data_IF_565351790028
#
_entry.id   IF_565351790028
#
_cell.length_a   1.000
_cell.length_b   1.000
_cell.length_c   1.000
_cell.angle_alpha   90.00
_cell.angle_beta   90.00
_cell.angle_gamma   90.00
#
_symmetry.space_group_name_H-M   'P 1'
#
loop_
_entity.id
_entity.type
_entity.pdbx_description
1 polymer ?
#
# COMPACT_ATOMS: atom_id res chain seq x y z
N UNK A 1 -16.97 -4.20 -6.02
CA UNK A 1 -15.88 -4.71 -5.59
C UNK A 1 -15.53 -3.71 -4.02
N UNK A 2 -14.80 -2.77 -4.22
CA UNK A 2 -14.71 -1.82 -3.44
C UNK A 2 -15.46 -0.38 -3.46
N UNK A 3 -15.28 0.49 -1.78
CA UNK A 3 -15.76 1.56 -2.16
C UNK A 3 -14.85 2.35 -0.98
N UNK A 4 -14.98 3.95 -1.64
CA UNK A 4 -13.86 5.01 -0.96
C UNK A 4 -14.53 5.98 -0.71
N UNK A 5 -14.28 6.11 0.78
CA UNK A 5 -15.08 7.49 1.47
C UNK A 5 -13.96 8.15 2.00
N UNK A 6 -14.13 9.28 1.55
CA UNK A 6 -13.50 11.01 1.95
C UNK A 6 -13.88 11.27 3.00
N UNK A 7 -13.37 11.46 4.10
CA UNK A 7 -13.25 12.57 5.04
C UNK A 7 -14.51 13.66 4.93
N UNK A 8 -15.53 13.83 4.90
CA UNK A 8 -16.70 14.98 4.81
C UNK A 8 -17.47 14.84 3.21
N UNK A 9 -16.79 14.08 2.69
CA UNK A 9 -17.84 13.68 1.68
C UNK A 9 -18.52 12.68 1.52
N UNK A 10 -19.59 12.23 0.68
CA UNK A 10 -20.61 10.73 0.10
C UNK A 10 -19.34 10.12 -0.09
N UNK A 11 -20.03 8.69 0.22
CA UNK A 11 -18.87 7.23 -0.46
C UNK A 11 -19.33 7.63 -1.80
N UNK A 12 -17.80 6.85 -2.28
CA UNK A 12 -17.37 6.71 -3.60
C UNK A 12 -17.65 5.42 -3.96
N UNK A 13 -18.76 4.98 -5.08
CA UNK A 13 -18.75 3.17 -4.83
C UNK A 13 -18.28 2.66 -6.72
N UNK A 14 -18.88 4.41 -7.43
CA UNK A 14 -18.02 4.37 -8.67
C UNK A 14 -16.67 3.95 -9.24
N UNK A 15 -15.90 2.60 -8.89
CA UNK A 15 -14.72 2.43 -9.06
C UNK A 15 -14.42 2.55 -10.70
N UNK A 16 -13.54 3.38 -10.93
CA UNK A 16 -13.25 2.82 -12.86
C UNK A 16 -12.72 1.87 -12.60
N UNK A 17 -12.53 0.91 -13.33
CA UNK A 17 -12.10 -0.36 -14.14
C UNK A 17 -11.04 0.09 -14.89
N UNK A 18 -10.13 0.02 -14.73
CA UNK A 18 -8.28 -0.18 -15.65
C UNK A 18 -8.54 -1.40 -16.34
N UNK A 19 -8.38 -1.91 -15.49
CA UNK A 19 -8.42 -3.47 -15.70
C UNK A 19 -8.72 -4.54 -14.64
N UNK A 20 -8.72 -5.78 -15.36
CA UNK A 20 -9.49 -7.15 -14.15
C UNK A 20 -9.00 -6.49 -13.23
N UNK A 21 -7.88 -6.28 -12.96
CA UNK A 21 -7.58 -6.24 -11.15
C UNK A 21 -7.23 -5.08 -10.97
N UNK A 22 -7.57 -4.19 -11.76
CA UNK A 22 -7.16 -2.37 -11.31
C UNK A 22 -8.21 -1.69 -11.20
N UNK A 23 -8.52 -1.14 -10.07
CA UNK A 23 -9.59 -0.17 -10.08
C UNK A 23 -9.02 1.20 -9.18
N UNK A 24 -9.67 2.13 -10.21
CA UNK A 24 -9.21 3.53 -9.86
C UNK A 24 -10.59 4.38 -9.47
N UNK A 25 -10.27 5.17 -8.55
CA UNK A 25 -11.52 6.15 -7.86
C UNK A 25 -10.73 7.84 -8.10
N UNK A 26 -11.76 8.66 -8.86
CA UNK A 26 -11.23 9.94 -8.51
C UNK A 26 -12.00 10.94 -7.97
N UNK A 27 -10.57 11.28 -7.12
CA UNK A 27 -11.06 12.57 -5.72
C UNK A 27 -10.58 13.74 -6.66
N UNK A 28 -12.35 14.61 -6.96
CA UNK A 28 -11.83 15.82 -7.29
C UNK A 28 -11.44 16.86 -5.84
N UNK A 29 -11.03 18.06 -6.37
CA UNK A 29 -10.63 18.83 -4.71
C UNK A 29 -9.82 17.73 -3.78
N UNK A 30 -8.50 17.41 -4.43
CA UNK A 30 -7.96 16.72 -3.39
C UNK A 30 -7.03 17.57 -1.95
N UNK A 31 -6.69 18.96 -2.04
CA UNK A 31 -6.32 19.64 -1.44
C UNK A 31 -6.98 20.03 -0.41
N UNK A 32 -8.40 19.88 -0.49
CA UNK A 32 -9.24 19.55 0.78
C UNK A 32 -9.41 18.28 1.85
N UNK A 33 -8.40 17.24 1.25
CA UNK A 33 -8.89 15.49 1.27
C UNK A 33 -7.89 15.94 2.90
N UNK A 34 -8.42 15.49 3.48
CA UNK A 34 -7.02 14.89 4.77
C UNK A 34 -6.97 13.33 5.33
N UNK A 35 -7.85 12.14 4.75
CA UNK A 35 -8.29 11.26 5.03
C UNK A 35 -8.83 10.55 4.36
N UNK A 36 -8.27 9.24 3.51
CA UNK A 36 -9.11 8.54 2.57
C UNK A 36 -9.56 7.16 3.09
N UNK A 37 -10.29 6.61 3.50
CA UNK A 37 -11.02 5.12 3.98
C UNK A 37 -11.34 4.27 2.71
N UNK A 38 -10.49 3.40 2.09
CA UNK A 38 -10.89 2.15 1.16
C UNK A 38 -11.47 0.71 1.78
N UNK A 39 -12.09 0.10 1.18
CA UNK A 39 -13.01 -0.87 2.08
C UNK A 39 -13.97 -1.35 0.90
N UNK A 40 -13.73 -2.60 1.57
CA UNK A 40 -14.52 -3.51 0.61
C UNK A 40 -16.31 -3.60 0.84
N UNK A 41 -16.86 -3.67 -0.39
CA UNK A 41 -18.34 -3.90 -0.04
C UNK A 41 -19.21 -4.42 0.36
N UNK A 42 -18.04 -5.91 0.57
CA UNK A 42 -18.25 -7.02 0.84
C UNK A 42 -19.49 -8.19 -0.14
N UNK A 43 -19.66 -7.30 -1.52
CA UNK A 43 -20.60 -8.27 -2.54
C UNK A 43 -19.73 -9.23 -3.16
N UNK A 44 -18.51 -8.99 -3.37
CA UNK A 44 -17.90 -10.07 -3.99
C UNK A 44 -15.88 -9.88 -3.11
N UNK A 45 -15.86 -11.17 -2.39
CA UNK A 45 -14.39 -11.56 -1.79
C UNK A 45 -13.29 -11.92 -2.62
N UNK A 46 -12.44 -11.19 -1.89
CA UNK A 46 -10.92 -11.18 -2.56
C UNK A 46 -10.11 -13.11 -2.85
N UNK A 47 -9.97 -13.32 -4.25
CA UNK A 47 -9.75 -14.53 -4.32
C UNK A 47 -8.79 -15.12 -3.47
N UNK A 48 -8.58 -16.34 -3.16
CA UNK A 48 -7.72 -16.98 -2.43
C UNK A 48 -6.45 -16.92 -2.56
N UNK A 49 -5.33 -16.77 -1.84
CA UNK A 49 -3.99 -15.80 -1.65
C UNK A 49 -3.87 -14.63 -1.76
N UNK A 50 -4.96 -13.58 -2.63
CA UNK A 50 -5.21 -12.42 -3.06
C UNK A 50 -5.15 -11.15 -2.22
N UNK A 51 -4.99 -10.02 -1.97
CA UNK A 51 -5.39 -8.88 -1.28
C UNK A 51 -5.21 -7.60 -2.40
N UNK A 52 -5.75 -6.70 -2.12
CA UNK A 52 -5.78 -5.58 -2.52
C UNK A 52 -4.59 -4.54 -2.67
N UNK A 53 -3.86 -4.19 -3.14
CA UNK A 53 -2.36 -2.81 -2.62
C UNK A 53 -3.27 -1.44 -3.10
N UNK A 54 -3.42 -0.34 -2.03
CA UNK A 54 -4.33 1.10 -2.24
C UNK A 54 -3.32 1.61 -2.27
N UNK A 55 -2.95 2.43 -3.70
CA UNK A 55 -2.19 3.62 -3.62
C UNK A 55 -2.90 5.02 -3.93
N UNK A 56 -2.19 5.88 -3.71
CA UNK A 56 -2.73 7.02 -4.29
C UNK A 56 -1.51 7.66 -5.08
N UNK A 57 -2.83 8.74 -6.14
CA UNK A 57 -1.69 9.43 -6.94
C UNK A 57 -2.33 10.94 -6.73
N UNK A 58 -1.19 11.74 -6.46
CA UNK A 58 -1.37 12.97 -6.48
C UNK A 58 -0.97 13.94 -7.92
N UNK A 59 -1.41 15.02 -8.87
CA UNK A 59 -0.83 15.62 -9.91
C UNK A 59 0.10 16.25 -9.29
N UNK A 60 1.64 15.97 -9.75
CA UNK A 60 2.82 17.10 -9.28
C UNK A 60 3.20 17.87 -10.32
N UNK A 61 2.96 19.51 -9.89
CA UNK A 61 3.95 19.79 -10.74
C UNK A 61 4.97 19.80 -11.63
N UNK A 62 5.77 19.43 -10.84
CA UNK A 62 7.92 19.66 -11.05
C UNK A 62 7.93 18.02 -11.50
N UNK A 63 6.98 16.67 -11.64
CA UNK A 63 7.55 15.82 -11.80
C UNK A 63 6.98 15.48 -13.32
N UNK A 64 5.96 16.39 -14.04
CA UNK A 64 5.62 16.14 -15.43
C UNK A 64 4.30 15.42 -15.34
N UNK A 65 4.16 14.41 -14.02
CA UNK A 65 3.09 13.50 -14.48
C UNK A 65 2.72 12.93 -12.62
N UNK A 66 1.35 12.18 -12.99
CA UNK A 66 0.80 11.54 -11.82
C UNK A 66 1.70 10.67 -10.50
N UNK A 67 1.73 11.23 -9.70
CA UNK A 67 3.45 10.61 -8.92
C UNK A 67 2.23 9.88 -7.98
N UNK A 68 2.18 8.00 -8.11
CA UNK A 68 1.69 7.39 -6.91
C UNK A 68 2.32 6.88 -6.29
N UNK A 69 2.14 6.71 -4.85
CA UNK A 69 2.71 6.14 -3.54
C UNK A 69 1.72 5.18 -3.04
N UNK A 70 2.08 4.02 -2.37
CA UNK A 70 1.28 2.68 -2.13
C UNK A 70 1.34 3.37 -0.68
N UNK A 71 0.19 3.23 -0.94
CA UNK A 71 -0.54 3.69 1.23
C UNK A 71 -0.53 2.56 1.97
N UNK A 72 -1.19 1.64 1.25
CA UNK A 72 -1.23 0.48 2.20
C UNK A 72 -2.06 -0.59 1.24
N UNK A 73 -2.64 -1.56 2.08
CA UNK A 73 -3.27 -2.74 1.81
C UNK A 73 -4.66 -2.84 2.69
N UNK A 74 -5.52 -4.07 1.57
CA UNK A 74 -6.53 -4.31 2.38
C UNK A 74 -6.87 -6.12 1.76
N UNK A 75 -7.37 -6.97 2.78
CA UNK A 75 -7.43 -8.33 2.42
C UNK A 75 -8.54 -8.81 2.93
N UNK A 76 -9.03 -10.01 3.29
CA UNK A 76 -10.49 -10.71 3.42
C UNK A 76 -10.40 -10.63 5.20
N UNK A 77 -9.34 -10.80 5.45
CA UNK A 77 -9.56 -10.59 7.40
C UNK A 77 -9.55 -8.96 7.36
N UNK A 78 -8.91 -8.16 6.47
CA UNK A 78 -8.81 -6.75 6.82
C UNK A 78 -9.24 -5.88 5.65
N UNK A 79 -11.08 -5.86 5.72
CA UNK A 79 -11.75 -5.48 4.01
C UNK A 79 -11.69 -4.27 4.30
N UNK A 80 -11.08 -3.17 5.70
CA UNK A 80 -11.12 -1.71 5.51
C UNK A 80 -9.80 -1.45 5.65
N UNK A 81 -9.37 -0.21 5.37
CA UNK A 81 -8.24 0.66 6.39
C UNK A 81 -8.62 2.15 5.53
N UNK A 82 -7.52 2.95 6.67
CA UNK A 82 -8.08 4.21 6.36
C UNK A 82 -6.34 4.78 6.75
N UNK A 83 -6.35 6.20 5.54
CA UNK A 83 -4.91 6.58 5.37
C UNK A 83 -5.21 7.79 5.16
N UNK A 84 -4.19 8.47 5.58
CA UNK A 84 -3.62 9.70 5.92
C UNK A 84 -3.41 10.49 4.35
N UNK A 85 -3.76 11.18 3.70
CA UNK A 85 -3.05 11.95 2.94
C UNK A 85 -2.72 13.40 2.85
N UNK A 86 -2.80 14.22 4.09
CA UNK A 86 -2.83 15.02 4.51
C UNK A 86 -1.17 15.34 4.51
N UNK A 87 -0.13 15.53 3.89
CA UNK A 87 1.40 16.22 4.03
C UNK A 87 1.94 14.94 3.47
N UNK A 88 1.42 14.20 2.85
CA UNK A 88 1.89 13.41 1.86
C UNK A 88 3.22 14.19 0.96
N UNK A 89 4.25 13.83 0.76
CA UNK A 89 5.29 15.28 -0.08
C UNK A 89 5.40 14.50 -0.68
N UNK A 90 5.36 15.03 -2.29
CA UNK A 90 6.28 14.34 -2.93
C UNK A 90 7.48 14.39 -3.22
N UNK A 91 7.85 12.89 -2.67
CA UNK A 91 8.80 11.81 -2.47
C UNK A 91 8.87 10.60 -3.06
N UNK A 92 9.98 10.55 -3.42
CA UNK A 92 10.32 9.73 -4.77
C UNK A 92 9.12 8.70 -5.44
N UNK A 93 8.72 9.16 -6.34
CA UNK A 93 7.45 8.13 -6.99
C UNK A 93 7.89 6.13 -7.15
N UNK A 94 7.06 5.93 -5.90
CA UNK A 94 7.08 4.51 -5.36
C UNK A 94 6.89 3.83 -6.97
N UNK A 95 7.73 2.53 -7.45
CA UNK A 95 7.31 1.31 -8.52
C UNK A 95 5.64 1.10 -8.04
N UNK A 96 5.26 1.56 -9.23
CA UNK A 96 3.34 1.52 -9.09
C UNK A 96 3.37 0.38 -10.24
N UNK A 97 2.16 -0.24 -10.29
CA UNK A 97 1.65 -1.09 -11.40
C UNK A 97 1.12 -0.18 -12.27
N UNK A 98 0.04 0.93 -12.11
CA UNK A 98 -0.60 1.89 -12.82
C UNK A 98 0.00 2.48 -14.00
N UNK A 99 1.18 2.22 -14.75
CA UNK A 99 2.01 2.96 -15.39
C UNK A 99 1.22 3.38 -16.75
N UNK A 100 1.53 4.92 -16.93
CA UNK A 100 0.87 5.35 -18.14
C UNK A 100 -0.63 5.46 -18.32
N UNK A 101 -1.23 4.50 -18.14
CA UNK A 101 -2.80 4.08 -17.96
C UNK A 101 -3.51 4.81 -16.92
N UNK A 102 -2.74 6.16 -16.15
CA UNK A 102 -3.47 6.68 -15.28
C UNK A 102 -3.40 8.27 -16.27
N UNK A 103 -4.79 8.49 -17.14
CA UNK A 103 -5.17 9.60 -17.70
C UNK A 103 -5.83 10.23 -16.43
N UNK A 104 -5.54 10.77 -15.46
CA UNK A 104 -5.51 11.53 -14.69
C UNK A 104 -5.52 12.78 -15.33
N UNK A 105 -6.65 13.51 -14.98
CA UNK A 105 -6.39 15.11 -14.89
C UNK A 105 -5.67 15.90 -14.33
N UNK A 106 -5.03 16.40 -14.69
CA UNK A 106 -4.01 17.47 -13.61
C UNK A 106 -4.71 17.79 -12.92
N UNK A 107 -5.95 18.69 -12.31
CA UNK A 107 -6.73 18.76 -11.57
C UNK A 107 -7.36 18.20 -10.48
N UNK A 108 -6.82 16.69 -10.18
CA UNK A 108 -8.01 15.43 -9.57
C UNK A 108 -6.33 14.62 -9.10
N UNK A 109 -6.96 14.26 -7.54
CA UNK A 109 -5.88 12.79 -7.32
C UNK A 109 -6.75 11.64 -7.42
N UNK A 110 -6.17 10.21 -7.24
CA UNK A 110 -6.91 9.49 -7.86
C UNK A 110 -5.99 8.16 -6.47
N UNK A 111 -7.28 7.47 -6.49
CA UNK A 111 -7.01 6.17 -4.96
C UNK A 111 -6.90 4.78 -6.43
N UNK A 112 -6.04 4.22 -6.37
CA UNK A 112 -5.87 3.14 -7.26
C UNK A 112 -6.01 2.37 -5.76
N UNK A 113 -6.99 1.06 -6.36
CA UNK A 113 -6.50 -0.49 -5.85
C UNK A 113 -5.90 -1.39 -6.61
N UNK A 114 -5.15 -2.06 -6.29
CA UNK A 114 -4.54 -3.35 -7.64
C UNK A 114 -4.65 -4.58 -6.69
N UNK A 115 -5.07 -5.83 -7.38
CA UNK A 115 -5.22 -6.88 -6.96
C UNK A 115 -4.45 -7.43 -6.86
N UNK A 116 -3.68 -7.92 -6.22
CA UNK A 116 -2.43 -8.59 -5.84
C UNK A 116 -2.10 -9.81 -5.63
N UNK A 117 -1.52 -11.28 -5.18
CA UNK A 117 -1.11 -11.93 -4.56
C UNK A 117 -0.65 -11.48 -3.04
N UNK A 118 -1.18 -11.82 -1.86
CA UNK A 118 -0.36 -11.47 -0.19
C UNK A 118 0.62 -11.62 0.29
N UNK A 119 1.51 -12.54 -0.63
CA UNK A 119 2.89 -12.58 -1.07
C UNK A 119 3.95 -11.68 -1.04
N UNK A 120 3.19 -11.02 -2.68
CA UNK A 120 3.75 -9.40 -2.98
C UNK A 120 3.55 -8.87 -2.31
N UNK A 121 2.25 -8.20 -2.08
CA UNK A 121 1.64 -7.35 -0.98
C UNK A 121 2.48 -6.98 0.33
N UNK A 122 3.10 -7.93 0.97
CA UNK A 122 4.36 -8.51 2.21
C UNK A 122 5.61 -7.98 1.59
N UNK A 123 6.01 -8.00 0.53
CA UNK A 123 7.30 -7.45 0.15
C UNK A 123 7.26 -6.40 -0.08
N UNK A 124 6.10 -5.40 -0.68
CA UNK A 124 6.13 -4.11 -0.68
C UNK A 124 6.19 -3.55 0.34
N UNK A 125 6.83 -1.91 0.47
CA UNK A 125 7.14 -1.47 1.68
C UNK A 125 5.71 -0.19 1.37
N UNK A 126 4.73 0.06 2.31
CA UNK A 126 3.90 1.48 2.41
C UNK A 126 4.32 2.45 2.55
N UNK A 127 4.30 3.77 2.12
CA UNK A 127 4.72 5.28 2.62
C UNK A 127 4.35 5.35 4.32
N UNK A 128 5.37 4.84 5.17
CA UNK A 128 5.44 5.32 6.46
C UNK A 128 4.71 6.45 7.14
N UNK A 129 4.25 7.41 6.13
CA UNK A 129 3.22 8.72 6.40
C UNK A 129 2.04 8.62 6.12
N UNK A 130 1.37 7.45 5.74
CA UNK A 130 0.04 7.41 5.23
C UNK A 130 -1.17 6.34 6.05
N UNK A 131 -0.41 5.55 7.03
CA UNK A 131 -0.92 4.35 7.94
C UNK A 131 -1.54 5.47 9.25
N UNK A 132 -2.95 6.16 9.22
CA UNK A 132 -3.55 6.49 10.47
C UNK A 132 -3.65 5.88 11.77
N UNK A 133 -2.89 5.44 12.59
CA UNK A 133 -3.02 4.11 14.05
C UNK A 133 -2.49 3.18 14.11
N UNK A 134 -1.18 3.71 15.10
CA UNK A 134 -0.91 3.22 16.36
C UNK A 134 0.12 1.46 16.06
N UNK A 135 -0.67 0.66 14.98
CA UNK A 135 -0.08 -0.61 14.89
C UNK A 135 0.79 -0.98 14.02
N UNK A 136 1.62 0.14 13.05
CA UNK A 136 2.16 -0.08 12.01
C UNK A 136 3.74 -0.16 12.45
N UNK A 137 4.15 0.83 13.74
CA UNK A 137 5.35 0.74 14.59
C UNK A 137 5.41 -0.37 15.09
N UNK A 138 4.49 -1.05 15.91
CA UNK A 138 4.57 -2.35 16.73
C UNK A 138 5.03 -3.64 15.78
N UNK A 139 4.41 -3.84 14.73
CA UNK A 139 4.57 -5.10 13.44
C UNK A 139 5.83 -4.40 13.10
N UNK A 140 6.20 -3.39 12.55
CA UNK A 140 7.52 -2.81 12.13
C UNK A 140 8.54 -3.25 13.08
N UNK A 141 8.42 -2.97 14.52
CA UNK A 141 8.95 -3.41 15.54
C UNK A 141 9.28 -4.90 15.82
N UNK A 142 8.49 -5.67 15.37
CA UNK A 142 8.69 -7.41 15.30
C UNK A 142 8.71 -8.03 14.29
N UNK A 143 8.78 -7.24 13.03
CA UNK A 143 9.25 -7.67 11.79
C UNK A 143 10.99 -7.40 11.48
N UNK A 144 11.30 -6.22 12.09
CA UNK A 144 12.77 -6.10 12.80
C UNK A 144 13.38 -6.88 13.80
N UNK A 145 12.53 -7.02 14.61
CA UNK A 145 13.27 -8.50 15.79
C UNK A 145 13.36 -9.51 14.82
N UNK A 146 12.46 -10.48 14.20
CA UNK A 146 11.97 -11.22 13.48
C UNK A 146 13.36 -11.95 12.56
N UNK A 147 13.44 -10.74 12.10
CA UNK A 147 14.64 -10.66 10.57
C UNK A 147 16.23 -10.75 11.21
N UNK A 148 16.26 -10.01 12.90
CA UNK A 148 17.75 -10.46 13.29
C UNK A 148 17.38 -11.26 13.71
N UNK A 149 16.56 -11.95 14.73
CA UNK A 149 16.42 -13.04 15.13
C UNK A 149 17.28 -14.66 14.37
N UNK A 150 16.37 -14.31 13.03
CA UNK A 150 16.63 -14.72 12.23
C UNK A 150 18.59 -15.24 11.74
N UNK A 151 19.09 -13.93 11.60
CA UNK A 151 20.26 -13.20 11.13
C UNK A 151 21.06 -14.22 12.65
N UNK A 152 20.51 -13.96 13.51
CA UNK A 152 21.23 -14.40 14.85
C UNK A 152 21.71 -15.70 15.22
N UNK A 153 20.05 -16.64 14.37
CA UNK A 153 20.20 -17.91 14.42
C UNK A 153 20.98 -18.71 13.32
N UNK A 154 21.32 -17.96 12.42
CA UNK A 154 21.95 -18.39 10.85
C UNK A 154 23.62 -18.03 11.49
N UNK A 155 24.29 -16.83 12.01
CA UNK A 155 25.24 -16.78 12.43
C UNK A 155 25.79 -17.39 13.52
N UNK A 156 24.90 -17.97 14.52
CA UNK A 156 25.24 -18.91 15.48
C UNK A 156 25.40 -20.49 14.88
N UNK A 157 24.68 -20.81 13.52
CA UNK A 157 24.95 -21.93 13.47
C UNK A 157 26.19 -21.38 12.21
N UNK A 158 26.57 -20.76 11.69
CA UNK A 158 27.75 -20.40 10.35
C UNK A 158 29.09 -20.48 11.54
N UNK A 159 29.31 -20.01 12.73
CA UNK A 159 30.66 -19.76 13.65
C UNK A 159 30.55 -20.97 13.71
N UNK A 160 29.29 -21.80 14.87
CA UNK A 160 29.72 -23.31 15.35
C UNK A 160 30.09 -24.42 13.92
N UNK A 161 29.49 -24.29 12.73
CA UNK A 161 30.22 -25.35 12.07
C UNK A 161 31.58 -24.61 11.47
N UNK A 162 32.22 -23.75 11.25
CA UNK A 162 33.23 -23.01 10.85
C UNK A 162 34.65 -23.63 12.34
N UNK A 163 33.95 -23.89 13.24
CA UNK A 163 34.91 -24.06 14.68
C UNK A 163 35.31 -25.67 14.65
N UNK A 164 34.56 -26.17 13.99
CA UNK A 164 34.55 -28.04 13.94
C UNK A 164 35.31 -28.74 13.01
N UNK A 165 35.34 -27.52 12.11
CA UNK A 165 36.20 -27.86 10.61
C UNK A 165 37.72 -27.76 11.33
N UNK A 166 38.14 -26.53 11.95
CA UNK A 166 39.36 -26.27 11.84
C UNK A 166 39.89 -27.63 13.20
N UNK A 167 39.77 -28.50 13.77
CA UNK A 167 40.10 -28.85 14.86
C UNK A 167 40.13 -30.29 14.05
N UNK A 168 39.97 -30.63 13.30
CA UNK A 168 39.88 -32.43 12.76
C UNK A 168 41.21 -32.67 12.01
#
# INVERSE_FOLDING_TARGET
MFGCLVAGRLVQTDAVQVSPDKFVFNLPDYENVNHVVVFMLGTVPFPAGMGGAVYFSFPDPASGGPVWQLLGFITNDKPSAIFKISGLKAGEGGAHPFGAASSGSPSAAQVGVSVEALEQLVQQIPVSSAAVSTVDSFLQCFRSFWTLCKLFIAFFFFFFFFTVDTFI
#
